data_IF_166517799904
#
_entry.id   IF_166517799904
#
_cell.length_a   1.000
_cell.length_b   1.000
_cell.length_c   1.000
_cell.angle_alpha   90.00
_cell.angle_beta   90.00
_cell.angle_gamma   90.00
#
_symmetry.space_group_name_H-M   'P 1'
#
loop_
_entity.id
_entity.type
_entity.pdbx_description
1 polymer ?
#
# COMPACT_ATOMS: atom_id res chain seq x y z
N UNK A 1 37.95 -11.17 33.65
CA UNK A 1 37.15 -11.63 32.11
C UNK A 1 35.99 -12.21 32.81
N UNK A 2 35.09 -11.59 33.38
CA UNK A 2 33.97 -11.75 34.00
C UNK A 2 33.15 -12.90 32.12
N UNK A 3 33.18 -14.26 32.57
CA UNK A 3 31.96 -14.85 31.76
C UNK A 3 30.75 -14.17 31.62
N UNK A 4 30.53 -13.58 30.42
CA UNK A 4 29.57 -13.11 30.24
C UNK A 4 28.21 -14.47 30.40
N UNK A 5 27.50 -14.06 30.75
CA UNK A 5 26.28 -15.22 31.30
C UNK A 5 25.36 -15.46 29.95
N UNK A 6 25.18 -15.73 29.28
CA UNK A 6 24.23 -16.19 28.34
C UNK A 6 22.92 -15.84 28.67
N UNK A 7 21.71 -15.28 27.68
CA UNK A 7 20.54 -14.93 28.34
C UNK A 7 19.58 -16.43 29.20
N UNK A 8 19.57 -17.39 28.37
CA UNK A 8 19.46 -18.51 28.89
C UNK A 8 19.59 -19.32 29.87
N UNK A 9 21.06 -18.57 30.58
CA UNK A 9 21.73 -19.15 31.88
C UNK A 9 21.14 -18.06 32.93
N UNK A 10 21.13 -17.10 32.50
CA UNK A 10 20.39 -15.84 33.20
C UNK A 10 18.98 -15.95 33.93
N UNK A 11 18.48 -16.11 32.60
CA UNK A 11 16.48 -16.61 32.69
C UNK A 11 16.43 -17.89 33.88
N UNK A 12 17.35 -18.80 34.00
CA UNK A 12 17.56 -20.08 34.55
C UNK A 12 17.65 -20.10 35.85
N UNK A 13 18.87 -19.46 36.36
CA UNK A 13 19.08 -18.79 37.33
C UNK A 13 17.59 -18.66 38.08
N UNK A 14 16.99 -17.00 37.70
CA UNK A 14 16.03 -16.90 38.33
C UNK A 14 15.23 -17.78 38.79
N UNK A 15 14.50 -18.69 37.66
CA UNK A 15 13.70 -19.49 38.15
C UNK A 15 13.71 -20.41 39.16
N UNK A 16 15.62 -20.45 39.31
CA UNK A 16 15.84 -21.55 40.34
C UNK A 16 15.93 -22.73 39.49
N UNK A 17 16.33 -23.91 40.36
CA UNK A 17 16.68 -25.42 39.54
C UNK A 17 14.88 -26.49 39.98
N UNK A 18 15.18 -27.54 39.35
CA UNK A 18 14.37 -28.16 39.41
C UNK A 18 13.09 -28.63 38.02
N UNK A 19 12.13 -29.54 38.96
CA UNK A 19 11.22 -30.08 37.71
C UNK A 19 10.16 -28.33 37.48
N UNK A 20 9.65 -27.95 38.56
CA UNK A 20 8.59 -26.87 38.29
C UNK A 20 9.36 -25.69 37.87
N UNK A 21 11.33 -24.95 37.98
CA UNK A 21 11.61 -24.27 37.49
C UNK A 21 11.72 -24.81 35.56
N UNK A 22 11.93 -26.06 35.05
CA UNK A 22 11.36 -26.55 33.36
C UNK A 22 10.47 -26.59 33.08
N UNK A 23 9.35 -26.56 33.78
CA UNK A 23 8.10 -26.44 33.05
C UNK A 23 7.76 -24.61 33.31
N UNK A 24 8.37 -24.17 33.62
CA UNK A 24 7.74 -22.36 33.88
C UNK A 24 9.35 -21.78 32.86
N UNK A 25 10.36 -22.83 32.72
CA UNK A 25 10.90 -22.47 31.23
C UNK A 25 10.63 -22.49 29.96
N UNK A 26 10.09 -24.05 30.03
CA UNK A 26 9.22 -23.84 28.96
C UNK A 26 7.89 -23.19 28.38
N UNK A 27 7.28 -23.15 29.42
CA UNK A 27 6.07 -22.06 29.54
C UNK A 27 6.45 -20.52 29.36
N UNK A 28 7.42 -19.79 29.38
CA UNK A 28 7.99 -18.72 29.23
C UNK A 28 8.74 -18.69 28.02
N UNK A 29 9.26 -19.41 27.34
CA UNK A 29 10.40 -19.50 26.64
C UNK A 29 11.46 -19.21 26.80
N UNK A 30 11.94 -19.42 28.21
CA UNK A 30 13.64 -19.38 28.65
C UNK A 30 13.90 -20.47 28.05
N UNK A 31 13.70 -21.47 27.43
CA UNK A 31 14.56 -22.34 26.80
C UNK A 31 15.13 -22.47 25.40
N UNK A 32 14.44 -21.04 25.03
CA UNK A 32 14.66 -20.82 23.47
C UNK A 32 13.56 -21.18 22.60
N UNK A 33 12.36 -21.78 22.94
CA UNK A 33 11.41 -21.80 22.13
C UNK A 33 10.17 -21.40 21.67
N UNK A 34 10.67 -19.96 22.51
CA UNK A 34 9.09 -19.37 22.25
C UNK A 34 8.34 -19.34 23.15
N UNK A 35 8.06 -20.11 24.00
CA UNK A 35 7.37 -20.29 25.41
C UNK A 35 6.22 -20.90 24.67
N UNK A 36 5.02 -21.21 25.19
CA UNK A 36 4.11 -22.26 25.17
C UNK A 36 2.72 -21.97 25.81
N UNK A 37 1.45 -22.37 25.34
CA UNK A 37 0.00 -22.47 26.03
C UNK A 37 0.57 -23.32 27.39
N UNK A 38 -0.69 -23.46 28.12
CA UNK A 38 -0.83 -24.06 29.49
C UNK A 38 -0.92 -25.43 28.80
N UNK A 39 -1.96 -25.66 28.21
CA UNK A 39 -2.32 -26.68 27.20
C UNK A 39 -1.39 -27.40 26.85
N UNK A 40 -0.32 -26.70 25.92
CA UNK A 40 0.59 -27.36 24.86
C UNK A 40 2.00 -27.65 26.42
N UNK A 41 1.84 -27.00 26.73
CA UNK A 41 3.09 -27.31 27.92
C UNK A 41 2.50 -28.60 28.93
N UNK A 42 1.64 -28.42 29.26
CA UNK A 42 1.03 -29.79 30.02
C UNK A 42 0.75 -30.79 28.99
N UNK A 43 0.36 -30.93 28.17
CA UNK A 43 0.71 -32.21 27.00
C UNK A 43 2.06 -32.87 26.84
N UNK A 44 3.10 -32.00 26.66
CA UNK A 44 4.21 -32.55 26.35
C UNK A 44 5.15 -32.82 27.60
N UNK A 45 4.59 -32.78 29.24
CA UNK A 45 5.10 -33.17 30.16
C UNK A 45 4.27 -33.96 30.66
N UNK A 46 3.14 -34.72 30.54
CA UNK A 46 1.98 -35.00 31.23
C UNK A 46 1.04 -34.66 32.40
N UNK A 47 0.99 -33.23 32.12
CA UNK A 47 -0.01 -32.43 33.19
C UNK A 47 -1.36 -31.95 33.22
N UNK A 48 -1.91 -31.92 33.47
CA UNK A 48 -3.06 -30.96 33.60
C UNK A 48 -2.99 -29.65 33.41
N UNK A 49 -3.62 -28.90 32.50
CA UNK A 49 -3.45 -27.55 32.58
C UNK A 49 -3.17 -26.33 33.68
N UNK A 50 -4.23 -27.20 34.55
CA UNK A 50 -4.55 -26.29 35.86
C UNK A 50 -3.13 -26.81 36.53
N UNK A 51 -2.66 -27.92 36.76
CA UNK A 51 -1.39 -28.12 37.54
C UNK A 51 -0.20 -27.00 36.50
N UNK A 52 -0.36 -27.19 35.23
CA UNK A 52 1.05 -26.46 34.90
C UNK A 52 0.60 -24.80 35.23
N UNK A 53 -0.48 -24.38 35.32
CA UNK A 53 -1.27 -22.79 36.11
C UNK A 53 -0.39 -22.63 37.06
N UNK A 54 -0.52 -23.68 38.04
CA UNK A 54 -0.25 -23.73 39.60
C UNK A 54 1.19 -23.52 39.89
N UNK A 55 1.96 -24.21 38.85
CA UNK A 55 3.46 -24.08 38.83
C UNK A 55 3.68 -22.65 38.09
N UNK A 56 3.25 -22.43 36.99
CA UNK A 56 3.78 -21.14 36.24
C UNK A 56 3.30 -19.79 37.35
N UNK A 57 2.54 -19.67 37.67
CA UNK A 57 1.93 -18.57 39.04
C UNK A 57 2.43 -18.66 40.62
N UNK A 58 3.07 -19.56 41.17
CA UNK A 58 4.18 -20.63 42.07
C UNK A 58 4.93 -19.30 42.14
N UNK A 59 5.57 -19.89 40.54
CA UNK A 59 7.49 -19.42 40.13
C UNK A 59 7.04 -18.04 40.00
N UNK A 60 6.01 -17.29 39.19
CA UNK A 60 5.68 -16.08 39.11
C UNK A 60 6.04 -15.51 40.20
N UNK A 61 5.35 -15.43 40.98
CA UNK A 61 5.38 -14.71 42.55
C UNK A 61 6.75 -15.14 43.32
N UNK A 62 7.12 -16.42 43.32
CA UNK A 62 8.99 -16.52 43.84
C UNK A 62 9.88 -15.28 43.29
N UNK A 63 9.81 -14.98 41.52
CA UNK A 63 10.66 -14.39 40.97
C UNK A 63 10.62 -12.69 41.09
N UNK A 64 8.83 -12.49 41.20
CA UNK A 64 8.28 -11.16 41.40
C UNK A 64 8.49 -10.69 42.75
N UNK A 65 9.13 -11.36 43.81
CA UNK A 65 9.12 -11.05 45.08
C UNK A 65 10.98 -10.59 45.44
N UNK A 66 11.63 -11.30 44.31
CA UNK A 66 13.35 -11.09 44.03
C UNK A 66 13.55 -9.73 43.28
N UNK A 67 14.07 -8.65 43.32
CA UNK A 67 14.59 -7.64 42.78
C UNK A 67 15.65 -8.31 41.83
N UNK A 68 14.85 -8.86 40.67
CA UNK A 68 16.42 -9.22 40.05
C UNK A 68 16.91 -8.56 38.59
N UNK A 69 18.79 -8.60 39.45
CA UNK A 69 19.15 -7.81 38.26
C UNK A 69 19.39 -8.78 36.91
N UNK A 70 19.24 -8.49 35.87
CA UNK A 70 19.31 -9.10 34.10
C UNK A 70 19.86 -8.26 33.78
N UNK A 71 20.95 -8.42 33.51
CA UNK A 71 21.85 -7.59 32.50
C UNK A 71 22.21 -7.84 31.65
N UNK A 72 21.93 -9.30 31.31
CA UNK A 72 21.76 -9.76 30.02
C UNK A 72 20.54 -9.47 29.24
N UNK A 73 19.13 -9.47 30.43
CA UNK A 73 18.03 -9.53 29.35
C UNK A 73 18.30 -8.03 29.36
N UNK A 74 18.73 -6.92 30.08
CA UNK A 74 18.95 -5.39 29.25
C UNK A 74 19.09 -5.16 28.48
N UNK A 75 20.43 -6.19 28.34
CA UNK A 75 21.45 -5.88 27.08
C UNK A 75 20.77 -6.24 25.65
N UNK A 76 20.20 -7.39 26.16
CA UNK A 76 19.21 -8.22 24.66
C UNK A 76 18.06 -7.20 24.13
N UNK A 77 17.50 -6.87 25.10
CA UNK A 77 16.39 -5.41 25.03
C UNK A 77 17.13 -4.12 24.46
N UNK A 78 17.94 -3.88 24.70
CA UNK A 78 18.65 -2.37 24.14
C UNK A 78 18.91 -2.99 22.34
N UNK A 79 19.69 -4.35 22.73
CA UNK A 79 19.71 -4.91 20.99
C UNK A 79 18.90 -4.70 20.55
N UNK A 80 17.77 -5.50 20.68
CA UNK A 80 16.72 -5.44 20.05
C UNK A 80 16.01 -4.41 19.24
N UNK A 81 16.21 -3.19 20.76
CA UNK A 81 15.74 -1.86 20.16
C UNK A 81 16.74 -1.13 18.96
N UNK A 82 17.92 -1.39 19.47
CA UNK A 82 18.45 -0.71 18.09
C UNK A 82 18.66 -1.04 16.89
N UNK A 83 18.14 -2.58 16.63
CA UNK A 83 17.56 -3.16 14.79
C UNK A 83 16.69 -2.92 14.13
N UNK A 84 15.88 -2.47 15.39
CA UNK A 84 14.19 -2.73 14.76
C UNK A 84 13.51 -1.14 13.92
N UNK A 85 13.10 -1.34 12.95
CA UNK A 85 12.16 -2.51 12.28
C UNK A 85 12.93 -3.62 11.48
N UNK A 86 12.67 -4.81 11.99
CA UNK A 86 13.33 -6.03 11.65
C UNK A 86 12.25 -6.79 11.11
N UNK A 87 12.90 -8.36 10.82
CA UNK A 87 12.53 -9.51 10.70
C UNK A 87 13.30 -10.57 12.28
N UNK A 88 12.43 -11.26 13.33
CA UNK A 88 12.55 -11.44 14.10
C UNK A 88 13.46 -12.54 14.15
N UNK A 89 13.64 -13.63 12.67
CA UNK A 89 14.72 -14.26 12.81
C UNK A 89 15.77 -13.96 12.57
N UNK A 90 15.88 -11.93 11.58
CA UNK A 90 17.36 -12.12 11.27
C UNK A 90 17.96 -11.21 13.32
N UNK A 91 17.29 -11.15 13.79
CA UNK A 91 17.52 -10.25 14.90
C UNK A 91 17.96 -11.54 16.14
N UNK A 92 16.90 -12.95 15.85
CA UNK A 92 17.58 -13.82 17.00
C UNK A 92 18.90 -14.40 16.17
N UNK A 93 19.08 -14.44 15.23
CA UNK A 93 19.75 -15.15 14.74
C UNK A 93 21.56 -14.29 15.20
N UNK A 94 21.15 -12.95 14.90
CA UNK A 94 22.10 -11.63 15.25
C UNK A 94 22.76 -12.22 17.23
N UNK A 95 21.39 -12.07 17.98
CA UNK A 95 21.76 -12.25 18.92
C UNK A 95 22.62 -13.80 19.19
N UNK A 96 22.49 -15.02 18.46
CA UNK A 96 23.12 -15.40 18.71
C UNK A 96 24.72 -14.96 18.12
N UNK A 97 25.16 -14.49 17.00
CA UNK A 97 26.40 -14.44 16.93
C UNK A 97 27.01 -13.72 18.02
N UNK A 98 26.09 -12.82 18.37
CA UNK A 98 26.90 -11.51 19.35
C UNK A 98 27.14 -12.40 20.98
N UNK A 99 27.02 -13.45 21.12
CA UNK A 99 27.09 -14.29 22.30
C UNK A 99 26.03 -14.18 23.19
N UNK A 100 25.03 -13.48 22.87
CA UNK A 100 24.14 -12.68 24.30
C UNK A 100 23.17 -14.40 24.36
N UNK A 101 22.51 -14.92 23.34
CA UNK A 101 22.29 -16.19 23.71
C UNK A 101 22.95 -17.55 23.51
N UNK A 102 22.87 -18.80 23.81
CA UNK A 102 23.69 -19.99 23.55
C UNK A 102 23.32 -20.50 22.38
N UNK A 103 21.95 -20.41 21.77
CA UNK A 103 21.20 -21.31 20.56
C UNK A 103 20.30 -20.24 20.11
N UNK A 104 19.79 -20.33 19.14
CA UNK A 104 18.21 -19.81 18.94
C UNK A 104 17.26 -19.44 20.18
N UNK A 105 16.92 -17.96 20.19
CA UNK A 105 16.28 -18.01 21.33
C UNK A 105 15.33 -16.62 20.79
N UNK A 106 13.79 -17.19 20.77
CA UNK A 106 12.91 -16.78 20.10
C UNK A 106 12.39 -15.21 21.02
N UNK A 107 12.00 -14.26 20.22
CA UNK A 107 12.04 -12.64 21.18
C UNK A 107 10.81 -12.79 21.81
N UNK A 108 9.85 -13.66 21.58
CA UNK A 108 8.82 -13.93 22.61
C UNK A 108 9.32 -14.61 23.94
N UNK A 109 10.04 -14.80 24.34
CA UNK A 109 10.86 -15.40 25.22
C UNK A 109 11.37 -13.88 26.12
N UNK A 110 12.46 -13.31 25.71
CA UNK A 110 12.33 -12.31 25.75
C UNK A 110 11.53 -11.10 26.60
N UNK A 111 10.40 -10.84 25.54
CA UNK A 111 8.75 -10.52 26.05
C UNK A 111 8.57 -10.78 27.60
N UNK A 112 8.20 -12.17 27.63
CA UNK A 112 8.00 -12.50 28.82
C UNK A 112 8.69 -12.71 29.47
N UNK A 113 9.93 -12.57 29.31
CA UNK A 113 10.94 -12.42 30.42
C UNK A 113 11.24 -10.65 30.94
N UNK A 114 10.92 -9.66 29.99
CA UNK A 114 10.49 -8.49 30.33
C UNK A 114 9.34 -8.08 31.28
N UNK A 115 7.76 -9.24 30.87
CA UNK A 115 6.90 -9.16 31.98
C UNK A 115 7.33 -9.69 33.19
N UNK A 116 7.79 -10.49 32.98
CA UNK A 116 7.89 -11.50 34.57
C UNK A 116 8.69 -10.29 35.47
N UNK A 117 10.08 -9.84 34.76
CA UNK A 117 10.92 -8.92 35.56
C UNK A 117 10.62 -7.35 35.77
N UNK A 118 9.37 -6.86 35.24
CA UNK A 118 8.82 -5.42 34.71
C UNK A 118 9.86 -4.48 34.35
N UNK A 119 10.64 -5.15 33.33
CA UNK A 119 11.35 -4.71 32.87
C UNK A 119 10.59 -3.54 31.75
N UNK A 120 11.51 -2.51 31.34
CA UNK A 120 10.41 -1.48 30.53
C UNK A 120 11.08 -2.12 28.93
N UNK A 121 9.62 -2.61 28.04
CA UNK A 121 9.48 -3.25 26.87
C UNK A 121 9.12 -2.03 26.03
N UNK A 122 9.88 -2.04 24.87
CA UNK A 122 10.04 -0.73 23.63
C UNK A 122 9.37 -1.28 22.70
N UNK A 123 9.82 -2.90 22.40
CA UNK A 123 9.28 -3.10 20.97
C UNK A 123 7.96 -4.31 20.79
N UNK A 124 7.71 -4.58 20.10
CA UNK A 124 6.12 -5.58 20.01
C UNK A 124 6.83 -6.51 19.19
N UNK A 125 6.19 -7.45 19.00
CA UNK A 125 6.52 -8.44 17.36
C UNK A 125 4.67 -8.96 16.81
N UNK A 126 4.77 -8.01 15.85
CA UNK A 126 3.90 -8.57 14.85
C UNK A 126 3.90 -9.41 13.41
N UNK A 127 2.58 -10.65 13.75
CA UNK A 127 2.93 -11.24 12.38
C UNK A 127 2.09 -10.31 11.18
N UNK A 128 3.10 -10.20 10.09
CA UNK A 128 2.84 -9.93 8.70
C UNK A 128 2.68 -10.94 7.46
N UNK A 129 1.81 -11.58 6.74
CA UNK A 129 1.28 -12.71 6.32
C UNK A 129 2.31 -14.00 6.64
N UNK A 130 2.47 -13.97 7.80
CA UNK A 130 3.24 -15.20 8.92
C UNK A 130 4.69 -15.15 9.24
N UNK A 131 5.25 -13.93 8.42
CA UNK A 131 6.55 -13.72 8.93
C UNK A 131 6.26 -12.55 10.35
N UNK A 132 7.31 -12.87 10.97
CA UNK A 132 7.43 -12.28 12.57
C UNK A 132 8.34 -10.47 12.32
N UNK A 133 7.56 -9.64 12.35
CA UNK A 133 8.25 -8.42 12.25
C UNK A 133 8.51 -7.71 13.86
N UNK A 134 9.26 -7.43 14.32
CA UNK A 134 9.54 -6.46 15.33
C UNK A 134 9.89 -5.07 15.13
N UNK A 135 9.13 -4.25 16.08
CA UNK A 135 9.01 -2.70 15.79
C UNK A 135 8.74 -2.30 17.16
N UNK A 136 8.52 -0.82 17.12
CA UNK A 136 8.38 0.05 18.16
C UNK A 136 7.19 -0.47 19.04
N UNK A 137 6.90 -0.51 20.03
CA UNK A 137 5.16 -0.93 20.48
C UNK A 137 4.65 0.85 20.61
N UNK A 138 4.64 1.82 19.82
CA UNK A 138 3.84 2.43 19.99
C UNK A 138 3.42 2.31 18.27
N UNK A 139 3.48 1.50 17.74
CA UNK A 139 3.03 1.58 16.63
C UNK A 139 1.55 0.70 16.16
N UNK A 140 0.45 0.87 15.93
CA UNK A 140 -0.92 0.79 16.28
C UNK A 140 -1.10 -0.27 15.50
N UNK A 141 -0.70 -0.30 13.92
CA UNK A 141 -1.21 -1.14 13.55
C UNK A 141 -0.46 -1.72 11.67
N UNK A 142 0.62 -2.69 11.76
CA UNK A 142 1.13 -3.17 10.29
C UNK A 142 0.25 -3.38 9.34
N UNK A 143 -0.90 -4.11 9.25
CA UNK A 143 -1.68 -4.23 8.59
C UNK A 143 -2.43 -2.75 7.81
N UNK A 144 -2.66 -1.63 8.73
CA UNK A 144 -2.78 -0.61 7.93
C UNK A 144 -1.77 -0.37 6.74
N UNK A 145 -0.89 -0.39 6.57
CA UNK A 145 0.64 -0.59 6.32
C UNK A 145 0.58 -0.91 4.74
N UNK A 146 -0.28 -2.45 5.02
CA UNK A 146 0.10 -3.15 4.12
C UNK A 146 -1.22 -2.95 3.50
N UNK A 147 -2.65 -2.78 4.26
CA UNK A 147 -3.73 -2.09 3.44
C UNK A 147 -3.62 -0.99 2.61
N UNK A 148 -3.27 0.10 3.25
CA UNK A 148 -2.46 1.23 2.22
C UNK A 148 -1.69 1.08 0.87
N UNK A 149 -0.82 0.28 1.19
CA UNK A 149 0.41 0.02 0.13
C UNK A 149 -0.39 -0.79 -0.93
N UNK A 150 -1.53 -1.75 -0.47
CA UNK A 150 -2.24 -2.59 -1.84
C UNK A 150 -3.26 -1.91 -2.64
N UNK A 151 -4.01 -0.80 -1.82
CA UNK A 151 -5.21 0.34 -2.37
C UNK A 151 -4.54 1.19 -3.27
N UNK A 152 -2.83 1.97 -2.57
CA UNK A 152 -2.25 2.92 -3.38
C UNK A 152 -1.44 1.67 -4.74
N UNK A 153 -1.11 0.38 -4.68
CA UNK A 153 -0.57 0.24 -5.96
C UNK A 153 -1.56 -0.53 -6.97
N UNK A 154 -3.06 -0.93 -6.35
CA UNK A 154 -3.96 -0.88 -6.96
C UNK A 154 -4.55 0.07 -7.96
N UNK A 155 -4.62 1.35 -7.38
CA UNK A 155 -4.66 2.33 -7.85
C UNK A 155 -4.08 3.41 -8.59
N UNK A 156 -2.18 3.05 -8.67
CA UNK A 156 -1.61 3.61 -9.75
C UNK A 156 -0.76 2.34 -10.21
N UNK A 157 -0.51 1.44 -9.98
CA UNK A 157 0.62 0.38 -10.20
C UNK A 157 1.39 0.19 -9.91
N UNK A 158 2.06 1.38 -9.25
CA UNK A 158 3.28 1.15 -8.60
C UNK A 158 3.69 2.40 -7.64
N UNK A 159 4.36 2.50 -6.31
CA UNK A 159 4.57 3.11 -5.62
C UNK A 159 5.78 3.98 -4.76
N UNK A 160 5.90 4.78 -4.41
CA UNK A 160 6.81 4.99 -3.44
C UNK A 160 6.51 4.76 -1.79
N UNK A 161 7.70 4.65 -1.15
CA UNK A 161 7.56 4.76 0.13
C UNK A 161 7.07 5.57 0.94
N UNK A 162 7.41 6.90 0.40
CA UNK A 162 7.09 8.24 0.42
C UNK A 162 5.94 8.60 0.81
N UNK A 163 4.75 7.87 -0.41
CA UNK A 163 3.60 8.07 -0.55
C UNK A 163 2.88 7.34 0.70
N UNK A 164 3.30 5.34 0.53
CA UNK A 164 2.35 5.49 1.48
C UNK A 164 2.65 5.84 2.83
N UNK A 165 4.02 6.12 3.33
CA UNK A 165 3.92 7.15 4.77
C UNK A 165 3.57 8.38 5.07
N UNK A 166 2.59 8.80 3.61
CA UNK A 166 2.26 9.92 4.12
C UNK A 166 0.46 9.85 3.71
N UNK A 167 0.02 8.55 3.53
CA UNK A 167 -1.36 7.82 3.36
C UNK A 167 -1.49 7.40 4.74
N UNK A 168 -0.67 6.75 5.08
CA UNK A 168 -0.43 6.62 6.60
C UNK A 168 -0.51 7.20 7.94
N UNK A 169 -0.22 8.53 7.63
CA UNK A 169 0.09 9.40 8.57
C UNK A 169 -1.55 10.18 8.38
N UNK A 170 -2.25 9.98 7.31
CA UNK A 170 -3.58 10.54 6.77
C UNK A 170 -4.38 9.98 7.99
N UNK A 171 -4.14 8.82 8.75
CA UNK A 171 -5.04 7.70 9.31
C UNK A 171 -4.81 7.31 10.65
N UNK A 172 -3.10 7.36 10.96
CA UNK A 172 -2.69 7.17 12.49
C UNK A 172 -1.08 8.20 12.88
N UNK A 173 -1.49 8.50 13.84
CA UNK A 173 -0.62 10.05 14.62
C UNK A 173 0.25 9.22 14.96
N UNK A 174 0.54 7.88 14.83
CA UNK A 174 2.00 6.90 15.22
C UNK A 174 3.07 7.48 14.38
N UNK A 175 4.01 6.77 14.64
CA UNK A 175 5.43 6.92 14.07
C UNK A 175 6.03 6.14 12.98
N UNK A 176 5.29 6.26 11.91
CA UNK A 176 5.06 5.29 10.31
C UNK A 176 6.52 5.95 10.06
N UNK A 177 7.30 5.50 9.45
CA UNK A 177 8.55 5.99 8.83
C UNK A 177 8.83 5.27 7.50
N UNK A 178 9.86 5.73 6.49
CA UNK A 178 10.46 4.74 5.28
C UNK A 178 10.42 3.76 5.95
N UNK A 179 11.68 3.29 6.55
CA UNK A 179 12.25 2.15 6.86
C UNK A 179 11.05 1.23 7.79
N UNK A 180 10.37 1.34 8.71
CA UNK A 180 9.32 0.84 8.74
C UNK A 180 8.38 -0.04 7.74
N UNK A 181 8.10 0.99 6.54
CA UNK A 181 7.28 0.65 5.31
C UNK A 181 7.80 -0.15 5.09
N UNK A 182 9.06 -0.28 4.01
CA UNK A 182 10.00 -1.14 3.38
C UNK A 182 10.03 -2.48 4.08
N UNK A 183 10.09 -2.29 5.48
CA UNK A 183 10.53 -3.73 6.06
C UNK A 183 9.22 -4.47 6.46
N UNK A 184 7.90 -3.70 6.72
CA UNK A 184 6.79 -4.52 6.56
C UNK A 184 6.48 -5.13 5.26
N UNK A 185 6.47 -4.05 4.11
CA UNK A 185 6.76 -4.38 2.65
C UNK A 185 7.29 -5.60 2.16
N UNK A 186 8.57 -5.60 2.74
CA UNK A 186 9.08 -6.94 2.32
C UNK A 186 8.91 -7.82 3.20
N UNK A 187 8.48 -8.02 4.00
CA UNK A 187 7.39 -9.59 4.50
C UNK A 187 6.42 -10.13 3.22
N UNK A 188 5.96 -9.64 2.42
CA UNK A 188 5.18 -9.50 1.48
C UNK A 188 5.55 -10.70 0.65
N UNK A 189 4.95 -11.83 -0.08
CA UNK A 189 5.65 -12.58 -0.91
C UNK A 189 5.88 -11.89 -2.25
N UNK A 190 5.03 -11.00 -2.22
CA UNK A 190 4.47 -9.98 -3.31
C UNK A 190 5.91 -8.84 -4.04
N UNK A 191 6.32 -8.66 -2.92
CA UNK A 191 7.11 -7.22 -2.83
C UNK A 191 8.45 -7.57 -3.86
N UNK A 192 8.18 -5.96 -4.85
CA UNK A 192 9.54 -6.01 -5.47
C UNK A 192 9.62 -4.28 -5.69
N UNK A 193 11.21 -4.35 -5.00
CA UNK A 193 12.02 -3.06 -5.68
C UNK A 193 11.52 -3.12 -7.33
N UNK A 194 11.68 -1.73 -8.04
CA UNK A 194 11.66 -0.68 -8.87
C UNK A 194 12.80 -0.20 -8.82
N UNK A 195 13.23 0.61 -7.85
CA UNK A 195 14.49 1.38 -7.91
C UNK A 195 14.29 1.82 -6.21
N UNK A 196 15.14 1.11 -5.50
CA UNK A 196 15.30 1.09 -3.95
C UNK A 196 15.42 2.32 -4.17
N UNK A 197 16.81 3.23 -4.63
CA UNK A 197 17.60 4.34 -3.93
C UNK A 197 16.41 5.65 -3.87
N UNK A 198 15.44 5.47 -4.92
CA UNK A 198 14.18 6.74 -4.99
C UNK A 198 12.69 6.20 -3.77
N UNK A 199 13.12 4.58 -3.11
CA UNK A 199 12.11 3.98 -2.82
C UNK A 199 10.49 3.50 -3.68
N UNK A 200 11.06 3.35 -4.94
CA UNK A 200 9.91 2.97 -6.07
C UNK A 200 9.77 1.20 -5.79
N UNK A 201 8.43 0.86 -5.29
CA UNK A 201 8.24 -0.53 -5.41
C UNK A 201 7.00 -0.65 -5.84
N UNK A 202 6.44 -2.47 -6.18
CA UNK A 202 5.30 -2.93 -6.52
C UNK A 202 4.70 -4.08 -5.55
N UNK A 203 3.62 -4.77 -5.95
CA UNK A 203 2.94 -5.62 -5.55
C UNK A 203 2.42 -6.42 -6.68
N UNK A 204 3.13 -7.77 -6.66
CA UNK A 204 3.01 -8.81 -8.25
C UNK A 204 1.57 -9.00 -7.63
N UNK A 205 1.55 -9.87 -6.15
CA UNK A 205 0.37 -10.05 -5.54
C UNK A 205 -1.68 -9.42 -5.75
N UNK A 206 -1.25 -8.30 -6.14
CA UNK A 206 -2.02 -7.29 -5.85
C UNK A 206 -3.11 -7.69 -7.24
N UNK A 207 -4.53 -8.06 -6.99
CA UNK A 207 -5.13 -8.97 -8.03
C UNK A 207 -5.55 -7.53 -9.35
N UNK A 208 -5.55 -6.40 -8.91
CA UNK A 208 -5.93 -5.35 -9.79
C UNK A 208 -5.09 -4.33 -9.76
N UNK A 209 -4.08 -3.98 -10.89
CA UNK A 209 -2.87 -3.13 -11.06
C UNK A 209 -3.95 -2.44 -12.37
N UNK A 210 -3.88 -0.92 -11.93
CA UNK A 210 -4.52 -0.07 -12.61
C UNK A 210 -3.30 0.54 -14.14
N UNK A 211 -2.02 0.41 -13.65
CA UNK A 211 -1.08 0.61 -14.80
C UNK A 211 -0.73 -0.38 -15.63
N UNK A 212 -0.55 -1.92 -15.11
CA UNK A 212 -0.30 -2.84 -15.64
C UNK A 212 -2.02 -3.08 -17.00
N UNK A 213 -3.10 -2.43 -16.63
CA UNK A 213 -4.16 -2.78 -17.34
C UNK A 213 -4.06 -1.84 -18.92
N UNK A 214 -3.68 -0.94 -18.04
CA UNK A 214 -3.47 0.61 -19.27
C UNK A 214 -2.11 -0.42 -20.00
N UNK A 215 -0.66 -0.34 -19.82
CA UNK A 215 -0.03 -1.31 -20.40
C UNK A 215 -0.60 -2.36 -21.80
N UNK A 216 -1.68 -3.24 -21.05
CA UNK A 216 -2.21 -4.27 -21.94
C UNK A 216 -2.84 -3.56 -22.56
N UNK A 217 -3.61 -2.68 -22.42
CA UNK A 217 -4.79 -2.16 -23.72
C UNK A 217 -3.68 -1.12 -24.92
N UNK A 218 -2.40 -0.66 -24.59
CA UNK A 218 -1.57 0.36 -25.37
C UNK A 218 -1.21 -1.33 -25.73
N UNK A 219 -0.20 -2.02 -25.58
CA UNK A 219 0.31 -3.41 -26.19
C UNK A 219 -1.07 -4.34 -27.22
N UNK A 220 -1.77 -4.11 -26.66
CA UNK A 220 -3.20 -4.81 -27.68
C UNK A 220 -3.00 -4.12 -29.29
N UNK A 221 -2.25 -2.97 -29.33
CA UNK A 221 -2.98 -2.40 -30.20
C UNK A 221 -1.52 -1.62 -30.85
N UNK A 222 -0.77 -1.04 -30.21
CA UNK A 222 0.95 -0.99 -30.19
C UNK A 222 1.55 -1.68 -29.96
N UNK A 223 2.66 -3.26 -30.59
CA UNK A 223 3.61 -3.81 -30.21
C UNK A 223 4.14 -4.27 -30.80
N UNK A 224 5.20 -4.08 -31.11
CA UNK A 224 5.99 -3.24 -30.02
C UNK A 224 5.64 -1.97 -29.16
N UNK A 225 6.17 -1.01 -28.66
CA UNK A 225 6.44 0.06 -28.41
C UNK A 225 7.53 0.41 -27.37
N UNK A 226 7.41 2.21 -27.63
CA UNK A 226 9.14 2.86 -27.05
C UNK A 226 8.32 2.87 -25.54
N UNK A 227 9.50 2.98 -24.68
CA UNK A 227 8.90 3.08 -23.39
C UNK A 227 8.39 4.92 -23.33
N UNK A 228 9.24 5.73 -23.99
CA UNK A 228 8.44 7.20 -23.83
C UNK A 228 7.03 7.24 -23.89
N UNK A 229 6.50 6.65 -24.82
CA UNK A 229 5.41 6.16 -25.93
C UNK A 229 4.05 5.74 -24.66
N UNK A 230 4.51 4.70 -24.11
CA UNK A 230 3.97 4.00 -22.96
C UNK A 230 3.98 5.11 -21.69
N UNK A 231 4.43 5.75 -21.56
CA UNK A 231 4.40 6.24 -20.11
C UNK A 231 3.93 7.62 -20.72
N UNK A 232 3.49 8.41 -22.02
CA UNK A 232 2.93 9.07 -22.65
C UNK A 232 1.57 8.54 -22.60
N UNK A 233 1.27 7.59 -23.57
CA UNK A 233 -0.13 6.78 -23.55
C UNK A 233 -0.98 6.61 -21.93
N UNK A 234 -0.03 5.90 -20.91
CA UNK A 234 -0.71 5.67 -19.91
C UNK A 234 -1.05 7.27 -19.08
N UNK A 235 -0.25 8.24 -19.24
CA UNK A 235 -0.21 9.89 -18.79
C UNK A 235 -1.97 10.29 -19.16
N UNK A 236 -2.32 10.04 -20.41
CA UNK A 236 -3.68 10.76 -20.74
C UNK A 236 -5.02 10.04 -20.47
N UNK A 237 -4.82 9.17 -19.66
CA UNK A 237 -6.14 8.15 -18.79
C UNK A 237 -6.25 9.26 -17.70
N UNK A 238 -7.00 10.14 -17.85
CA UNK A 238 -7.76 10.85 -16.02
C UNK A 238 -7.41 10.17 -15.04
N UNK A 239 -8.45 8.79 -15.07
CA UNK A 239 -7.67 8.29 -13.64
C UNK A 239 -6.22 7.88 -13.14
N UNK A 240 -4.80 8.44 -14.47
CA UNK A 240 -3.63 8.17 -13.85
C UNK A 240 -3.31 9.58 -14.28
N UNK A 241 -4.08 10.78 -13.49
CA UNK A 241 -3.74 12.01 -13.68
C UNK A 241 -2.95 12.61 -12.27
N UNK A 242 -1.84 13.38 -12.83
CA UNK A 242 -0.93 13.22 -11.63
C UNK A 242 0.20 12.00 -11.53
N UNK A 243 0.17 11.01 -11.89
CA UNK A 243 1.15 10.10 -11.99
C UNK A 243 2.22 9.58 -12.99
N UNK A 244 2.67 10.08 -12.31
CA UNK A 244 4.35 10.24 -13.80
C UNK A 244 5.43 9.72 -13.10
N UNK A 245 5.44 7.98 -13.09
CA UNK A 245 7.02 7.41 -12.95
C UNK A 245 8.00 7.87 -14.07
N UNK A 246 9.10 8.31 -13.47
CA UNK A 246 9.94 7.74 -14.12
C UNK A 246 10.69 6.75 -15.25
N UNK A 247 10.85 7.12 -16.40
CA UNK A 247 10.96 5.82 -17.69
C UNK A 247 11.32 4.64 -16.94
N UNK A 248 12.95 4.82 -16.26
CA UNK A 248 13.50 3.51 -15.27
C UNK A 248 12.78 2.86 -14.63
N UNK A 249 11.64 3.56 -13.72
CA UNK A 249 11.29 2.72 -12.95
C UNK A 249 10.07 2.07 -13.29
N UNK A 250 9.18 2.69 -15.01
CA UNK A 250 8.46 2.22 -15.36
C UNK A 250 8.87 0.94 -16.19
N UNK A 251 10.43 1.03 -16.50
CA UNK A 251 10.77 -0.08 -17.41
C UNK A 251 11.18 -1.30 -16.65
N UNK A 252 11.40 -1.26 -15.22
CA UNK A 252 11.76 -2.23 -14.23
C UNK A 252 10.31 -2.87 -13.88
N UNK A 253 9.57 -1.85 -14.29
CA UNK A 253 8.15 -2.06 -14.06
C UNK A 253 7.57 -3.31 -15.03
N UNK A 254 8.03 -2.70 -15.95
CA UNK A 254 7.53 -4.02 -17.56
C UNK A 254 8.61 -5.36 -17.66
N UNK A 255 9.74 -4.88 -16.81
CA UNK A 255 10.89 -6.43 -16.79
C UNK A 255 10.20 -7.73 -15.94
N UNK A 256 9.75 -7.02 -14.53
CA UNK A 256 9.01 -7.78 -13.65
C UNK A 256 7.83 -8.08 -13.45
N UNK A 257 6.89 -7.49 -14.68
CA UNK A 257 5.28 -7.68 -14.81
C UNK A 257 5.28 -8.88 -15.79
N UNK A 258 4.33 -10.34 -15.79
CA UNK A 258 4.08 -11.19 -16.33
C UNK A 258 3.50 -10.89 -17.58
N UNK A 259 3.94 -11.83 -18.82
CA UNK A 259 3.88 -11.26 -19.62
C UNK A 259 3.86 -9.84 -20.45
N UNK A 260 4.66 -9.35 -20.61
CA UNK A 260 5.52 -8.36 -20.98
C UNK A 260 7.08 -8.93 -21.08
N UNK A 261 7.51 -8.31 -22.67
CA UNK A 261 9.26 -8.43 -22.72
C UNK A 261 10.14 -7.20 -22.96
N UNK A 262 10.92 -6.79 -22.34
CA UNK A 262 11.42 -5.32 -22.28
C UNK A 262 12.78 -5.59 -23.27
N UNK A 263 12.95 -4.53 -24.41
CA UNK A 263 14.45 -5.08 -24.94
C UNK A 263 14.57 -4.00 -25.67
N UNK A 264 15.70 -3.33 -24.78
CA UNK A 264 16.33 -2.20 -24.46
C UNK A 264 15.41 -1.07 -23.77
N UNK A 265 14.51 -0.21 -24.54
CA UNK A 265 13.97 0.57 -24.51
C UNK A 265 12.06 0.67 -24.50
N UNK A 266 12.00 -0.79 -25.44
CA UNK A 266 11.17 -1.13 -26.29
C UNK A 266 10.29 -1.59 -25.31
N UNK A 267 8.89 -1.95 -25.21
CA UNK A 267 7.99 -3.41 -24.49
C UNK A 267 7.33 -3.57 -25.50
N UNK A 268 7.12 -5.35 -25.41
CA UNK A 268 5.85 -6.29 -26.13
C UNK A 268 5.46 -7.10 -24.86
N UNK A 269 4.29 -7.79 -25.39
CA UNK A 269 3.08 -8.33 -24.52
C UNK A 269 3.91 -9.78 -25.39
N UNK A 270 4.24 -10.83 -24.76
CA UNK A 270 4.46 -11.61 -24.79
C UNK A 270 3.58 -12.73 -23.74
N UNK A 271 2.61 -13.59 -24.36
CA UNK A 271 2.37 -13.30 -25.58
C UNK A 271 1.95 -12.30 -26.15
N UNK A 272 1.42 -12.39 -27.62
CA UNK A 272 0.77 -10.88 -28.07
C UNK A 272 -0.88 -11.06 -27.59
N UNK A 273 -1.25 -9.54 -27.43
CA UNK A 273 -2.59 -9.23 -26.88
C UNK A 273 -3.31 -9.23 -28.01
N UNK A 274 -4.86 -9.46 -27.98
CA UNK A 274 -5.85 -9.20 -29.21
C UNK A 274 -6.66 -8.40 -28.47
N UNK A 275 -6.55 -7.22 -29.20
CA UNK A 275 -7.51 -6.12 -28.98
C UNK A 275 -9.26 -6.93 -28.47
N UNK A 276 -9.20 -7.97 -28.94
CA UNK A 276 -10.94 -8.14 -28.70
C UNK A 276 -11.01 -8.19 -27.18
N UNK A 277 -9.65 -9.10 -26.69
CA UNK A 277 -10.12 -9.47 -25.30
C UNK A 277 -9.58 -8.80 -24.34
N UNK A 278 -8.84 -7.67 -24.62
CA UNK A 278 -8.27 -6.53 -23.81
C UNK A 278 -9.29 -5.28 -23.75
N UNK A 279 -10.14 -4.83 -24.36
CA UNK A 279 -10.69 -3.66 -24.94
C UNK A 279 -12.14 -3.51 -24.70
N UNK A 280 -12.12 -2.60 -24.17
CA UNK A 280 -14.16 -2.84 -23.91
C UNK A 280 -14.43 -2.27 -25.64
N UNK A 281 -16.15 -2.72 -25.98
CA UNK A 281 -16.48 -2.72 -27.16
C UNK A 281 -16.57 -1.01 -27.73
N UNK A 282 -16.77 0.08 -27.19
CA UNK A 282 -16.58 1.43 -27.64
C UNK A 282 -15.04 1.61 -28.26
N UNK A 283 -14.15 0.83 -27.16
CA UNK A 283 -12.57 1.14 -27.58
C UNK A 283 -12.11 0.15 -28.73
N UNK A 284 -12.64 -0.75 -29.29
CA UNK A 284 -12.92 -2.02 -30.55
C UNK A 284 -13.15 -0.67 -31.48
N UNK A 285 -14.48 -0.27 -31.49
CA UNK A 285 -15.17 0.36 -32.48
C UNK A 285 -13.91 1.66 -32.76
N UNK A 286 -13.39 2.56 -31.92
CA UNK A 286 -12.08 3.40 -32.31
C UNK A 286 -11.17 3.22 -32.93
N UNK A 287 -10.73 1.94 -32.29
CA UNK A 287 -9.50 1.36 -32.92
C UNK A 287 -9.84 0.82 -34.46
N UNK A 288 -10.93 -0.50 -34.78
CA UNK A 288 -11.61 -0.32 -35.62
C UNK A 288 -11.60 1.03 -37.23
N UNK A 289 -12.42 1.99 -36.60
CA UNK A 289 -12.14 3.14 -37.27
C UNK A 289 -11.25 3.82 -37.53
N UNK A 290 -10.27 4.04 -36.76
CA UNK A 290 -8.29 4.15 -36.75
C UNK A 290 -8.02 3.78 -38.23
N UNK A 291 -7.82 2.54 -37.65
CA UNK A 291 -7.27 1.71 -38.72
C UNK A 291 -7.65 1.69 -39.88
N UNK A 292 -9.01 1.54 -40.36
CA UNK A 292 -9.33 1.59 -41.60
C UNK A 292 -9.00 2.55 -42.37
N UNK A 293 -8.67 3.74 -41.60
CA UNK A 293 -8.51 5.13 -41.88
C UNK A 293 -6.52 5.19 -42.01
N UNK A 294 -6.42 3.94 -41.98
CA UNK A 294 -4.48 4.50 -41.94
C UNK A 294 -3.85 5.25 -40.22
N UNK A 295 -4.79 4.93 -39.46
CA UNK A 295 -4.41 4.96 -37.96
C UNK A 295 -4.32 5.96 -37.74
N UNK A 296 -4.38 7.06 -38.34
CA UNK A 296 -4.57 8.76 -38.02
C UNK A 296 -5.66 9.77 -38.90
N UNK A 297 -6.36 10.39 -38.02
CA UNK A 297 -7.67 10.82 -39.04
C UNK A 297 -7.53 12.37 -38.19
N UNK A 298 -8.23 13.24 -39.05
CA UNK A 298 -8.62 14.71 -38.16
C UNK A 298 -9.63 14.63 -37.59
N UNK A 299 -9.77 15.15 -36.67
CA UNK A 299 -11.13 14.99 -35.55
C UNK A 299 -12.71 15.31 -36.46
N UNK A 300 -12.75 16.28 -37.05
CA UNK A 300 -14.17 16.42 -38.08
C UNK A 300 -14.57 15.71 -38.56
N UNK A 301 -13.22 14.31 -39.23
CA UNK A 301 -13.50 13.04 -39.81
C UNK A 301 -13.55 12.19 -39.12
N UNK A 302 -13.35 11.84 -38.16
CA UNK A 302 -13.32 10.72 -37.09
C UNK A 302 -14.35 11.03 -35.94
N UNK A 303 -15.33 12.49 -35.83
CA UNK A 303 -16.48 12.56 -35.22
C UNK A 303 -17.71 12.14 -36.37
N UNK A 304 -17.50 12.41 -37.40
CA UNK A 304 -18.28 11.73 -38.44
C UNK A 304 -18.45 10.72 -38.71
N UNK A 305 -17.34 9.95 -38.50
CA UNK A 305 -17.68 8.63 -38.53
C UNK A 305 -18.17 7.78 -37.49
N UNK A 306 -17.46 8.02 -36.50
CA UNK A 306 -17.87 7.54 -35.18
C UNK A 306 -19.47 8.10 -34.92
N UNK A 307 -20.18 9.26 -35.26
CA UNK A 307 -21.66 9.44 -35.55
C UNK A 307 -22.52 8.40 -36.44
N UNK A 308 -22.15 7.80 -37.69
CA UNK A 308 -22.22 7.13 -38.52
C UNK A 308 -22.55 5.78 -37.98
N UNK A 309 -21.61 5.70 -37.15
CA UNK A 309 -21.13 4.06 -36.71
C UNK A 309 -22.23 4.04 -35.13
N UNK A 310 -22.91 5.50 -34.56
CA UNK A 310 -23.92 5.06 -33.58
C UNK A 310 -23.27 5.75 -32.08
N UNK A 311 -21.59 6.13 -32.17
CA UNK A 311 -20.95 6.11 -31.43
C UNK A 311 -21.29 7.37 -30.88
N UNK A 312 -22.00 7.93 -29.36
CA UNK A 312 -22.24 9.42 -29.08
C UNK A 312 -21.24 10.03 -28.80
N UNK A 313 -21.87 11.49 -28.72
CA UNK A 313 -20.43 12.48 -29.30
C UNK A 313 -19.77 12.33 -27.47
N UNK A 314 -20.64 12.32 -26.55
CA UNK A 314 -19.92 12.20 -25.41
C UNK A 314 -18.65 11.26 -24.74
N UNK A 315 -19.10 9.73 -25.42
CA UNK A 315 -18.35 8.95 -25.74
C UNK A 315 -17.35 8.85 -26.82
N UNK A 316 -17.20 9.63 -27.84
CA UNK A 316 -16.40 10.33 -28.79
C UNK A 316 -15.59 10.92 -28.09
N UNK A 317 -15.93 11.72 -27.23
CA UNK A 317 -14.71 12.98 -26.61
C UNK A 317 -14.46 12.23 -25.52
N UNK A 318 -14.79 11.47 -24.50
CA UNK A 318 -14.29 10.79 -23.81
C UNK A 318 -12.74 10.07 -24.02
N UNK A 319 -13.35 9.49 -25.40
CA UNK A 319 -12.37 8.82 -26.03
C UNK A 319 -10.98 9.36 -26.54
N UNK A 320 -11.34 10.52 -27.09
CA UNK A 320 -10.02 11.29 -27.25
C UNK A 320 -9.32 11.79 -26.23
N UNK A 321 -9.82 12.17 -25.40
CA UNK A 321 -9.15 13.16 -24.50
C UNK A 321 -8.60 12.05 -22.96
N UNK A 322 -8.74 10.74 -23.29
CA UNK A 322 -9.15 10.24 -21.79
C UNK A 322 -8.56 8.70 -22.15
N UNK A 323 -8.44 8.20 -23.28
CA UNK A 323 -7.77 6.95 -23.71
C UNK A 323 -6.51 6.61 -24.04
N UNK A 324 -5.84 5.71 -23.14
CA UNK A 324 -4.92 5.74 -23.50
C UNK A 324 -3.90 4.92 -24.81
N UNK A 325 -4.73 4.62 -25.62
CA UNK A 325 -4.41 3.76 -26.88
C UNK A 325 -4.82 5.26 -27.84
N UNK A 326 -4.81 6.10 -27.75
CA UNK A 326 -5.47 7.41 -28.74
C UNK A 326 -4.36 8.63 -28.23
N UNK A 327 -3.35 9.16 -29.55
CA UNK A 327 -2.70 10.14 -29.06
C UNK A 327 -3.28 11.72 -30.09
N UNK A 328 -2.53 12.48 -30.07
CA UNK A 328 -2.63 13.76 -30.46
C UNK A 328 -1.43 13.81 -31.23
N UNK A 329 -1.22 13.52 -32.94
CA UNK A 329 -0.07 13.70 -33.20
C UNK A 329 0.09 15.08 -34.50
N UNK A 330 -1.22 16.08 -33.85
CA UNK A 330 -0.68 17.69 -33.82
C UNK A 330 -2.53 18.12 -34.12
N UNK A 331 -2.40 19.80 -34.11
CA UNK A 331 -3.67 20.27 -34.10
C UNK A 331 -4.87 19.45 -34.91
N UNK A 332 -5.96 19.25 -34.18
CA UNK A 332 -6.88 18.50 -34.66
C UNK A 332 -6.73 17.30 -35.25
N UNK A 333 -5.47 16.39 -35.23
CA UNK A 333 -5.14 15.10 -35.75
C UNK A 333 -4.90 14.10 -34.64
N UNK A 334 -5.58 13.14 -34.53
CA UNK A 334 -5.36 12.31 -33.67
C UNK A 334 -5.48 10.49 -33.85
N UNK A 335 -4.96 9.43 -33.52
CA UNK A 335 -4.65 8.31 -34.21
C UNK A 335 -4.23 7.67 -33.15
N UNK A 336 -3.87 6.30 -33.33
CA UNK A 336 -3.81 5.20 -32.37
C UNK A 336 -2.15 5.34 -32.45
N UNK A 337 -1.87 4.94 -30.66
CA UNK A 337 -0.56 4.88 -30.36
C UNK A 337 0.55 4.38 -31.21
N UNK A 338 1.61 4.61 -31.18
CA UNK A 338 2.54 4.16 -32.17
C UNK A 338 2.07 3.66 -33.64
N UNK A 339 0.99 4.95 -34.06
CA UNK A 339 1.13 4.54 -35.69
C UNK A 339 2.48 6.13 -35.57
N UNK A 340 2.56 5.76 -37.02
CA UNK A 340 3.88 6.59 -37.65
C UNK A 340 3.29 7.78 -38.63
N UNK A 341 4.10 8.99 -38.29
CA UNK A 341 3.33 10.23 -39.45
C UNK A 341 3.49 9.91 -40.66
N UNK A 342 4.34 9.13 -40.83
CA UNK A 342 4.63 8.90 -42.60
C UNK A 342 3.72 7.75 -43.09
N UNK A 343 2.87 6.77 -42.36
CA UNK A 343 2.02 6.10 -43.32
C UNK A 343 0.50 6.69 -43.43
N UNK A 344 0.20 7.59 -42.37
CA UNK A 344 -0.96 8.15 -42.60
C UNK A 344 -1.04 9.35 -43.38
N UNK A 345 -0.08 10.31 -43.40
CA UNK A 345 -0.14 11.31 -44.28
C UNK A 345 0.14 10.86 -45.84
N UNK A 346 0.50 9.67 -45.96
CA UNK A 346 0.60 9.67 -47.78
C UNK A 346 -0.71 9.73 -48.30
N UNK A 347 -1.78 8.74 -47.73
CA UNK A 347 -3.07 8.84 -47.91
C UNK A 347 -4.08 9.53 -48.68
N UNK A 348 -4.08 10.63 -47.45
CA UNK A 348 -4.93 11.97 -48.24
C UNK A 348 -4.73 13.23 -47.65
N UNK A 349 -3.96 14.06 -47.85
CA UNK A 349 -3.89 15.06 -48.13
C UNK A 349 -4.03 15.73 -49.53
N UNK A 350 -5.68 15.57 -49.87
CA UNK A 350 -5.93 16.14 -50.83
C UNK A 350 -7.16 17.16 -50.37
N UNK A 351 -6.34 18.35 -50.17
CA UNK A 351 -7.51 19.27 -49.73
C UNK A 351 -8.51 19.80 -51.06
N UNK A 352 -9.61 19.85 -51.20
CA UNK A 352 -10.41 20.28 -52.31
C UNK A 352 -9.92 21.45 -51.89
N UNK A 353 -9.27 22.66 -53.44
CA UNK A 353 -9.12 23.63 -53.29
C UNK A 353 -10.03 24.81 -52.80
N UNK A 354 -10.21 25.59 -51.98
CA UNK A 354 -10.98 25.85 -51.47
C UNK A 354 -9.90 27.81 -51.86
N UNK A 355 -11.04 28.35 -53.26
CA UNK A 355 -10.02 29.38 -54.03
C UNK A 355 -10.60 30.34 -52.84
N UNK A 356 -9.15 31.09 -53.29
CA UNK A 356 -8.66 32.36 -52.30
C UNK A 356 -9.50 33.30 -52.38
N UNK A 357 -10.80 33.41 -51.46
CA UNK A 357 -11.28 34.69 -51.22
C UNK A 357 -10.53 35.49 -50.66
N UNK A 358 -10.09 36.75 -51.45
CA UNK A 358 -9.46 38.02 -51.29
C UNK A 358 -10.45 38.42 -50.42
N UNK A 359 -10.51 38.57 -48.81
CA UNK A 359 -10.47 39.61 -48.04
C UNK A 359 -10.16 40.85 -48.01
N UNK A 360 -10.76 41.44 -48.43
CA UNK A 360 -10.75 43.16 -48.61
C UNK A 360 -10.68 43.55 -47.32
N UNK A 361 -9.38 43.84 -46.73
CA UNK A 361 -9.18 44.79 -45.46
C UNK A 361 -10.02 45.54 -45.57
N UNK A 362 -11.37 45.99 -44.66
CA UNK A 362 -11.88 46.60 -44.00
C UNK A 362 -11.09 48.01 -42.82
N UNK A 363 -10.13 48.42 -43.16
CA UNK A 363 -9.59 49.29 -42.47
C UNK A 363 -10.67 49.73 -40.79
N UNK A 364 -11.01 49.60 -39.98
CA UNK A 364 -11.39 50.82 -38.92
C UNK A 364 -10.12 50.72 -38.05
N UNK A 365 -10.00 52.34 -38.07
CA UNK A 365 -9.64 52.73 -37.56
C UNK A 365 -10.13 53.30 -36.52
N UNK A 366 -9.94 52.76 -35.27
CA UNK A 366 -10.68 53.40 -33.63
C UNK A 366 -9.31 54.24 -33.03
N UNK A 367 -9.44 55.32 -32.97
CA UNK A 367 -8.48 56.19 -32.26
C UNK A 367 -8.94 56.33 -30.50
N UNK A 368 -8.04 56.50 -29.51
CA UNK A 368 -8.40 55.86 -28.45
C UNK A 368 -9.45 57.40 -27.94
N UNK A 369 -10.32 57.77 -26.83
CA UNK A 369 -10.63 58.66 -26.13
C UNK A 369 -9.63 58.90 -24.98
N UNK A 370 -9.32 60.22 -24.79
CA UNK A 370 -8.99 60.99 -23.88
C UNK A 370 -9.13 60.55 -22.64
N UNK A 371 -8.37 60.52 -21.44
CA UNK A 371 -8.05 60.66 -20.44
C UNK A 371 -8.87 62.05 -19.43
N UNK A 372 -10.09 62.55 -18.88
CA UNK A 372 -9.63 63.10 -17.99
C UNK A 372 -10.60 62.95 -16.84
N UNK A 373 -10.34 63.16 -15.62
CA UNK A 373 -11.16 63.81 -14.48
C UNK A 373 -12.46 63.02 -13.75
N UNK A 374 -12.22 63.15 -12.46
CA UNK A 374 -12.99 62.64 -11.50
C UNK A 374 -12.86 61.83 -10.36
N UNK A 375 -11.89 62.89 -9.34
CA UNK A 375 -12.40 62.25 -7.58
C UNK A 375 -13.58 62.08 -7.61
N UNK A 376 -13.62 61.05 -6.37
CA UNK A 376 -14.07 61.50 -5.12
C UNK A 376 -14.37 59.94 -4.18
N UNK A 377 -13.18 60.13 -3.50
CA UNK A 377 -13.21 59.60 -1.93
C UNK A 377 -14.84 59.08 -1.46
N UNK A 378 -14.22 57.83 -0.95
CA UNK A 378 -15.70 57.45 0.77
C UNK A 378 -14.91 56.08 0.82
N UNK A 379 -14.12 56.74 1.89
CA UNK A 379 -13.86 55.55 2.81
C UNK A 379 -14.94 54.80 4.02
N UNK A 380 -15.14 54.00 4.12
CA UNK A 380 -15.90 53.48 4.87
C UNK A 380 -15.16 52.35 6.26
N UNK A 381 -14.28 52.79 6.56
CA UNK A 381 -14.33 51.88 8.44
C UNK A 381 -15.17 51.76 8.84
N UNK A 382 -15.40 50.09 9.63
CA UNK A 382 -16.10 50.16 10.72
C UNK A 382 -15.19 49.26 11.43
N UNK A 383 -14.96 49.80 12.58
CA UNK A 383 -14.07 49.17 13.34
C UNK A 383 -15.32 48.27 14.29
N UNK A 384 -14.81 47.25 14.77
CA UNK A 384 -14.41 46.55 16.30
C UNK A 384 -15.96 47.13 17.71
N UNK A 385 -16.32 45.97 17.82
CA UNK A 385 -16.29 45.92 19.46
C UNK A 385 -17.36 44.75 19.53
N UNK A 386 -16.88 43.47 20.20
CA UNK A 386 -16.54 42.88 21.67
C UNK A 386 -17.50 42.53 22.55
N UNK A 387 -17.75 41.58 23.36
CA UNK A 387 -18.23 41.11 24.26
C UNK A 387 -20.06 40.89 24.37
N UNK A 388 -19.83 39.51 24.65
CA UNK A 388 -20.26 38.77 26.20
C UNK A 388 -21.21 37.62 26.03
N UNK A 389 -20.74 36.42 26.82
CA UNK A 389 -21.65 35.54 27.11
C UNK A 389 -22.60 36.18 28.37
N UNK A 390 -23.86 35.17 28.26
CA UNK A 390 -24.22 34.60 29.16
C UNK A 390 -24.37 33.03 29.92
N UNK A 391 -23.72 32.74 31.36
CA UNK A 391 -24.27 31.26 31.65
C UNK A 391 -26.04 31.75 31.52
N UNK A 392 -26.73 30.03 31.69
CA UNK A 392 -27.57 29.78 32.64
C UNK A 392 -27.71 28.06 32.22
N UNK A 393 -27.55 27.03 33.12
CA UNK A 393 -27.91 26.40 34.26
C UNK A 393 -29.61 25.78 34.00
N UNK A 394 -29.64 24.84 34.37
CA UNK A 394 -30.93 24.18 34.67
C UNK A 394 -31.10 22.85 33.91
N UNK A 395 -30.95 21.85 34.90
CA UNK A 395 -31.29 20.97 35.57
C UNK A 395 -32.56 20.05 35.36
N UNK A 396 -32.50 18.04 35.51
CA UNK A 396 -32.86 17.67 35.98
C UNK A 396 -33.67 16.87 34.41
N UNK A 397 -33.54 15.20 34.38
CA UNK A 397 -34.50 14.48 35.17
C UNK A 397 -34.05 12.74 34.81
N UNK A 398 -33.81 12.16 35.55
CA UNK A 398 -33.86 10.63 35.52
C UNK A 398 -35.25 9.94 34.93
N UNK A 399 -34.76 8.93 34.58
CA UNK A 399 -35.87 8.04 34.48
C UNK A 399 -35.32 6.50 34.62
N UNK A 400 -35.47 5.94 35.49
CA UNK A 400 -35.62 4.38 35.62
C UNK A 400 -36.33 3.45 34.59
N UNK A 401 -36.32 2.88 33.94
CA UNK A 401 -37.07 2.13 33.52
C UNK A 401 -36.49 0.59 33.03
N UNK A 402 -36.55 -0.25 34.26
CA UNK A 402 -36.96 -1.72 33.68
C UNK A 402 -36.21 -2.77 32.37
N UNK A 403 -35.34 -3.53 32.81
CA UNK A 403 -35.01 -5.36 32.85
C UNK A 403 -36.10 -6.12 32.61
N UNK A 404 -36.28 -6.93 31.11
CA UNK A 404 -36.88 -8.37 31.76
C UNK A 404 -35.63 -9.13 31.08
N UNK A 405 -35.09 -10.20 32.28
CA UNK A 405 -34.70 -11.52 32.24
C UNK A 405 -35.82 -12.43 31.42
N UNK A 406 -35.32 -13.28 30.79
CA UNK A 406 -35.95 -14.29 30.20
C UNK A 406 -34.48 -15.48 29.64
N UNK A 407 -34.52 -16.55 30.77
CA UNK A 407 -33.88 -17.51 30.44
C UNK A 407 -34.75 -18.86 30.87
N UNK A 408 -34.28 -20.15 29.85
CA UNK A 408 -33.70 -20.97 28.81
C UNK A 408 -34.82 -21.82 28.28
N UNK A 409 -34.28 -22.32 27.38
CA UNK A 409 -34.69 -23.64 26.82
C UNK A 409 -33.75 -24.94 26.77
N UNK A 410 -33.32 -25.66 26.99
CA UNK A 410 -33.41 -27.38 26.77
C UNK A 410 -32.92 -27.80 25.65
N UNK A 411 -32.01 -28.25 25.06
CA UNK A 411 -31.92 -29.68 24.54
C UNK A 411 -32.95 -30.26 24.08
N UNK A 412 -33.12 -31.21 22.93
CA UNK A 412 -32.68 -32.21 23.59
C UNK A 412 -31.56 -32.94 22.50
N UNK A 413 -30.62 -34.35 22.68
CA UNK A 413 -30.00 -35.19 22.00
C UNK A 413 -31.39 -35.75 22.02
N UNK A 414 -31.60 -36.82 20.71
CA UNK A 414 -30.48 -38.17 20.87
C UNK A 414 -29.87 -38.75 19.85
N UNK A 415 -29.38 -39.89 20.01
CA UNK A 415 -29.03 -41.16 19.36
C UNK A 415 -29.03 -41.25 17.66
N UNK A 416 -27.61 -42.22 17.87
CA UNK A 416 -27.80 -43.80 16.96
C UNK A 416 -27.23 -43.80 15.72
N UNK A 417 -25.54 -44.03 15.67
CA UNK A 417 -25.49 -45.72 14.79
C UNK A 417 -26.48 -46.14 14.32
N UNK A 418 -26.02 -47.09 13.36
CA UNK A 418 -24.06 -47.64 13.03
C UNK A 418 -23.62 -48.44 11.58
N UNK A 419 -23.12 -48.78 11.28
CA UNK A 419 -22.29 -49.31 10.58
C UNK A 419 -22.93 -49.82 9.14
N UNK A 420 -21.69 -49.61 8.16
CA UNK A 420 -21.55 -50.10 7.01
C UNK A 420 -19.74 -49.65 6.53
#
# INVERSE_FOLDING_TARGET
MQSRLSLERELRELLGTGRNARIAARYYGFDGRGGGSLQTVGNEIGLTRERVRQIVTATSESVGTRRAFSPTLDRTIAFVVDRMPAAAGEIEAELRSQRLTSGLFRLEGVIKAAELLGSRLRFSITKVEGERLVHARDIHSLDTIVRIARRVISRWGMATLTEVVAEVRKIESGGCDKKLVARALACLGGFHWLEQSAGWFWLSDTPHNAALNRIRKILSVANPISISELRAGIGRDSRMKGFSPPERVLLEFCRQAQGLRVEEETVQAEPELNAGDVLAQTERDVVHILSEHGGIMATSEFKSVCRSMGVNARTFYLSLVRSPIITEYGRHLYGLIGSSRTSGLRARVSFPGHGLRKSTRRNFSRTPPDASLGASVAHKKISSDATSSPQSAGDNAAVEGDVPQTSPHRSPHPADNPAA
#
